data_IF_301294742474
#
_entry.id   IF_301294742474
#
_cell.length_a   1.000
_cell.length_b   1.000
_cell.length_c   1.000
_cell.angle_alpha   90.00
_cell.angle_beta   90.00
_cell.angle_gamma   90.00
#
_symmetry.space_group_name_H-M   'P 1'
#
loop_
_entity.id
_entity.type
_entity.pdbx_description
1 polymer ?
2 polymer ?
#
loop_
_entity_poly.entity_id
_entity_poly.type
_entity_poly.pdbx_seq_one_letter_code
_entity_poly.pdbx_strand_id
1 'polyribonucleotide' 'GGCAGAGUCCUUCGGGACAUUGCACCUGCC' ?
#
# COMPACT_ATOMS: atom_id res chain seq x y z
N UNK B 1 -18.10 -4.73 -12.02
CA UNK B 1 -18.44 -3.89 -10.84
C UNK B 1 -18.20 -2.41 -11.19
N UNK B 2 -18.44 -1.50 -10.27
CA UNK B 2 -18.22 -0.06 -10.56
C UNK B 2 -17.42 0.59 -9.42
N UNK B 3 -16.12 0.42 -9.41
CA UNK B 3 -15.25 0.98 -8.36
C UNK B 3 -15.02 2.48 -8.62
N UNK B 4 -15.28 3.34 -7.65
CA UNK B 4 -15.06 4.80 -7.87
C UNK B 4 -13.62 5.05 -8.32
N UNK B 5 -12.65 4.33 -7.78
CA UNK B 5 -11.24 4.54 -8.19
C UNK B 5 -10.82 6.00 -7.89
N UNK B 6 -10.05 6.22 -6.85
CA UNK B 6 -9.63 7.62 -6.53
C UNK B 6 -8.15 7.62 -6.11
N UNK B 7 -7.45 8.72 -6.36
CA UNK B 7 -6.02 8.82 -6.01
C UNK B 7 -5.86 9.11 -4.51
N UNK B 8 -4.83 8.58 -3.89
CA UNK B 8 -4.63 8.83 -2.42
C UNK B 8 -3.13 8.80 -2.09
N UNK B 9 -2.77 8.96 -0.84
CA UNK B 9 -1.32 8.93 -0.47
C UNK B 9 -0.90 7.48 -0.16
N UNK B 10 -1.72 6.74 0.56
CA UNK B 10 -1.37 5.33 0.88
C UNK B 10 -2.23 4.39 0.03
N UNK B 11 -1.69 3.29 -0.45
CA UNK B 11 -2.50 2.36 -1.25
C UNK B 11 -2.82 1.11 -0.42
N UNK B 12 -3.98 0.52 -0.62
CA UNK B 12 -4.37 -0.69 0.15
C UNK B 12 -4.37 -1.92 -0.79
N UNK B 13 -3.62 -2.95 -0.47
CA UNK B 13 -3.61 -4.15 -1.35
C UNK B 13 -4.36 -5.29 -0.65
N UNK B 14 -5.21 -6.01 -1.35
CA UNK B 14 -5.96 -7.11 -0.69
C UNK B 14 -5.85 -8.40 -1.53
N UNK B 15 -6.53 -9.46 -1.16
CA UNK B 15 -6.43 -10.73 -1.93
C UNK B 15 -5.00 -11.27 -1.87
N UNK B 16 -4.36 -11.21 -0.72
CA UNK B 16 -2.97 -11.73 -0.62
C UNK B 16 -2.98 -13.14 0.00
N UNK B 17 -1.84 -13.72 0.26
CA UNK B 17 -1.82 -15.09 0.86
C UNK B 17 -2.15 -14.98 2.36
N UNK B 18 -2.68 -16.03 2.95
CA UNK B 18 -3.03 -15.98 4.39
C UNK B 18 -1.95 -16.71 5.22
N UNK B 19 -0.69 -16.60 4.85
CA UNK B 19 0.38 -17.29 5.62
C UNK B 19 1.69 -16.48 5.54
N UNK B 20 1.62 -15.16 5.52
CA UNK B 20 2.88 -14.36 5.43
C UNK B 20 3.27 -13.86 6.82
N UNK B 21 4.53 -13.66 7.07
CA UNK B 21 4.95 -13.16 8.41
C UNK B 21 4.84 -11.63 8.41
N UNK B 22 5.19 -10.97 9.49
CA UNK B 22 5.08 -9.48 9.51
C UNK B 22 6.35 -8.87 8.90
N UNK B 23 7.51 -9.43 9.16
CA UNK B 23 8.76 -8.89 8.56
C UNK B 23 8.85 -9.32 7.08
N UNK B 24 8.17 -10.39 6.69
CA UNK B 24 8.25 -10.83 5.26
C UNK B 24 7.31 -9.98 4.40
N UNK B 25 6.11 -9.71 4.86
CA UNK B 25 5.18 -8.89 4.01
C UNK B 25 5.67 -7.43 3.95
N UNK B 26 6.22 -6.90 5.01
CA UNK B 26 6.70 -5.49 4.98
C UNK B 26 7.99 -5.39 4.14
N UNK B 27 8.81 -6.43 4.10
CA UNK B 27 10.07 -6.35 3.30
C UNK B 27 9.75 -6.39 1.79
N UNK B 28 8.71 -7.11 1.38
CA UNK B 28 8.38 -7.17 -0.08
C UNK B 28 7.73 -5.85 -0.52
N UNK B 29 6.87 -5.27 0.29
CA UNK B 29 6.22 -3.98 -0.12
C UNK B 29 7.27 -2.86 -0.22
N UNK B 30 8.27 -2.86 0.63
CA UNK B 30 9.30 -1.78 0.56
C UNK B 30 10.27 -2.00 -0.61
N UNK B 31 10.38 -3.19 -1.17
CA UNK B 31 11.33 -3.41 -2.30
C UNK B 31 10.67 -3.03 -3.63
N UNK B 32 9.40 -3.33 -3.82
CA UNK B 32 8.73 -2.98 -5.10
C UNK B 32 8.27 -1.52 -5.08
N UNK B 33 7.49 -1.11 -4.12
CA UNK B 33 7.00 0.31 -4.07
C UNK B 33 8.20 1.27 -4.01
N UNK B 34 9.26 0.93 -3.30
CA UNK B 34 10.42 1.86 -3.22
C UNK B 34 11.01 2.10 -4.63
N UNK B 35 11.03 1.10 -5.48
CA UNK B 35 11.60 1.31 -6.86
C UNK B 35 10.99 2.56 -7.51
N UNK B 36 9.72 2.82 -7.30
CA UNK B 36 9.10 4.04 -7.91
C UNK B 36 9.62 5.29 -7.18
N UNK B 37 9.48 5.35 -5.87
CA UNK B 37 9.97 6.54 -5.13
C UNK B 37 10.42 6.13 -3.71
N UNK B 38 10.53 7.08 -2.80
CA UNK B 38 10.96 6.71 -1.42
C UNK B 38 9.72 6.44 -0.56
N UNK B 39 9.72 5.38 0.23
CA UNK B 39 8.53 5.07 1.07
C UNK B 39 8.77 5.57 2.50
N UNK B 40 7.72 6.00 3.19
CA UNK B 40 7.90 6.50 4.58
C UNK B 40 7.81 5.32 5.56
N UNK B 41 6.73 4.55 5.50
CA UNK B 41 6.59 3.39 6.42
C UNK B 41 5.56 2.38 5.87
N UNK B 42 5.51 1.19 6.42
CA UNK B 42 4.54 0.19 5.92
C UNK B 42 3.90 -0.52 7.14
N UNK B 43 2.59 -0.62 7.17
CA UNK B 43 1.93 -1.29 8.34
C UNK B 43 1.20 -2.56 7.88
N UNK B 44 1.24 -3.62 8.65
CA UNK B 44 0.55 -4.88 8.25
C UNK B 44 -0.23 -5.42 9.46
N UNK B 45 -1.49 -5.79 9.28
CA UNK B 45 -2.26 -6.32 10.43
C UNK B 45 -2.69 -7.78 10.15
N UNK B 46 -2.83 -8.60 11.18
CA UNK B 46 -3.23 -10.01 10.95
C UNK B 46 -4.58 -10.28 11.65
N UNK B 47 -5.50 -9.34 11.60
CA UNK B 47 -6.83 -9.57 12.26
C UNK B 47 -7.77 -10.24 11.26
N UNK B 48 -9.00 -10.57 11.66
CA UNK B 48 -9.94 -11.23 10.70
C UNK B 48 -10.08 -10.36 9.44
N UNK B 49 -10.49 -9.11 9.59
CA UNK B 49 -10.64 -8.24 8.39
C UNK B 49 -9.28 -8.13 7.67
N UNK B 50 -8.20 -8.01 8.40
CA UNK B 50 -6.86 -7.91 7.73
C UNK B 50 -6.22 -9.30 7.62
N UNK B 51 -6.90 -10.25 7.00
CA UNK B 51 -6.32 -11.61 6.88
C UNK B 51 -5.75 -11.79 5.46
N UNK B 52 -4.99 -10.82 4.97
CA UNK B 52 -4.42 -10.95 3.60
C UNK B 52 -4.39 -9.55 2.94
N UNK B 53 -3.69 -8.60 3.52
CA UNK B 53 -3.65 -7.23 2.92
C UNK B 53 -2.65 -6.33 3.68
N UNK B 54 -2.30 -5.19 3.13
CA UNK B 54 -1.33 -4.30 3.84
C UNK B 54 -1.53 -2.84 3.39
N UNK B 55 -0.77 -1.91 3.92
CA UNK B 55 -0.91 -0.48 3.51
C UNK B 55 0.49 0.13 3.34
N UNK B 56 0.73 0.84 2.26
CA UNK B 56 2.09 1.46 2.09
C UNK B 56 1.95 2.98 1.91
N UNK B 57 2.83 3.75 2.51
CA UNK B 57 2.74 5.23 2.36
C UNK B 57 3.79 5.69 1.34
N UNK B 58 3.38 6.41 0.31
CA UNK B 58 4.37 6.86 -0.71
C UNK B 58 4.82 8.29 -0.39
N UNK B 59 6.03 8.66 -0.78
CA UNK B 59 6.52 10.05 -0.49
C UNK B 59 5.51 11.08 -1.00
N UNK B 60 4.92 10.85 -2.16
CA UNK B 60 3.93 11.83 -2.70
C UNK B 60 2.73 11.08 -3.32
N UNK B 61 1.62 11.75 -3.49
CA UNK B 61 0.42 11.06 -4.10
C UNK B 61 0.78 10.55 -5.50
N UNK B 62 1.56 11.29 -6.26
CA UNK B 62 1.92 10.81 -7.64
C UNK B 62 2.71 9.48 -7.55
N UNK B 63 3.57 9.33 -6.56
CA UNK B 63 4.36 8.06 -6.45
C UNK B 63 3.42 6.84 -6.37
N UNK B 64 2.25 6.96 -5.77
CA UNK B 64 1.32 5.80 -5.69
C UNK B 64 0.60 5.61 -7.03
N UNK B 65 0.34 6.68 -7.75
CA UNK B 65 -0.37 6.52 -9.06
C UNK B 65 0.47 5.64 -10.00
N UNK B 66 1.77 5.83 -10.04
CA UNK B 66 2.63 4.98 -10.94
C UNK B 66 2.73 3.57 -10.36
N UNK B 67 2.89 3.42 -9.07
CA UNK B 67 3.00 2.05 -8.47
C UNK B 67 1.73 1.22 -8.77
N UNK B 68 0.59 1.85 -9.04
CA UNK B 68 -0.64 1.05 -9.33
C UNK B 68 -0.76 0.75 -10.83
N UNK B 69 -0.35 1.65 -11.70
CA UNK B 69 -0.47 1.38 -13.17
C UNK B 69 0.42 0.18 -13.55
N UNK B 70 1.58 0.04 -12.96
CA UNK B 70 2.47 -1.11 -13.30
C UNK B 70 2.14 -2.33 -12.43
N UNK B 71 1.71 -2.13 -11.20
CA UNK B 71 1.39 -3.31 -10.33
C UNK B 71 -0.12 -3.54 -10.28
N UNK B 72 -0.84 -3.26 -11.35
CA UNK B 72 -2.32 -3.48 -11.32
C UNK B 72 -2.61 -4.97 -11.59
N UNK B 73 -2.74 -5.78 -10.57
CA UNK B 73 -3.00 -7.23 -10.78
C UNK B 73 -1.67 -7.94 -11.07
N UNK B 74 -0.75 -7.95 -10.13
CA UNK B 74 0.56 -8.62 -10.37
C UNK B 74 0.83 -9.66 -9.27
N UNK B 75 1.81 -10.51 -9.46
CA UNK B 75 2.15 -11.55 -8.48
C UNK B 75 2.96 -10.95 -7.31
N UNK B 76 2.65 -11.33 -6.09
CA UNK B 76 3.41 -10.78 -4.92
C UNK B 76 3.95 -11.94 -4.08
N UNK B 77 3.09 -12.79 -3.57
CA UNK B 77 3.57 -13.95 -2.76
C UNK B 77 3.15 -15.26 -3.44
N UNK B 78 3.70 -15.57 -4.60
CA UNK B 78 3.31 -16.82 -5.30
C UNK B 78 1.81 -16.82 -5.60
N UNK B 79 1.27 -15.69 -6.02
CA UNK B 79 -0.20 -15.63 -6.32
C UNK B 79 -0.56 -14.27 -6.94
N UNK B 80 -1.61 -14.23 -7.76
CA UNK B 80 -2.04 -12.98 -8.41
C UNK B 80 -2.81 -12.10 -7.41
N UNK B 81 -2.68 -10.79 -7.52
CA UNK B 81 -3.41 -9.89 -6.57
C UNK B 81 -3.64 -8.51 -7.21
N UNK B 82 -4.84 -7.96 -7.08
CA UNK B 82 -5.10 -6.61 -7.67
C UNK B 82 -4.93 -5.55 -6.57
N UNK B 83 -4.48 -4.37 -6.92
CA UNK B 83 -4.30 -3.32 -5.88
C UNK B 83 -5.36 -2.22 -6.04
N UNK B 84 -5.94 -1.76 -4.95
CA UNK B 84 -6.96 -0.67 -5.05
C UNK B 84 -6.49 0.49 -4.17
N UNK B 85 -6.57 1.72 -4.64
CA UNK B 85 -6.11 2.88 -3.80
C UNK B 85 -6.74 2.80 -2.40
N UNK B 86 -6.14 3.43 -1.41
CA UNK B 86 -6.72 3.37 -0.03
C UNK B 86 -7.96 4.29 0.04
N UNK B 87 -8.73 4.21 1.11
CA UNK B 87 -9.93 5.08 1.23
C UNK B 87 -9.56 6.38 1.96
N UNK B 88 -8.74 6.31 2.99
CA UNK B 88 -8.36 7.55 3.73
C UNK B 88 -6.85 7.78 3.60
N UNK B 89 -6.34 8.84 4.18
CA UNK B 89 -4.86 9.11 4.09
C UNK B 89 -4.14 8.40 5.24
N UNK B 90 -2.84 8.58 5.37
CA UNK B 90 -2.11 7.90 6.48
C UNK B 90 -1.98 8.86 7.68
N UNK B 91 -1.97 8.35 8.88
CA UNK B 91 -1.85 9.24 10.08
C UNK B 91 -0.45 9.87 10.14
N UNK B 92 0.57 9.24 9.58
CA UNK B 92 1.93 9.87 9.64
C UNK B 92 1.93 11.16 8.79
N UNK B 93 1.27 11.17 7.65
CA UNK B 93 1.23 12.41 6.81
C UNK B 93 0.48 13.53 7.57
N UNK B 94 -0.36 13.20 8.53
CA UNK B 94 -1.09 14.27 9.29
C UNK B 94 -0.06 15.31 9.80
N UNK B 95 1.11 14.87 10.24
CA UNK B 95 2.14 15.83 10.74
C UNK B 95 3.17 16.18 9.65
N UNK B 96 3.25 15.42 8.59
CA UNK B 96 4.25 15.74 7.51
C UNK B 96 3.89 17.08 6.85
N UNK B 97 2.60 17.39 6.70
CA UNK B 97 2.23 18.71 6.08
C UNK B 97 3.05 19.84 6.74
N UNK B 98 3.32 19.73 8.02
CA UNK B 98 4.13 20.77 8.71
C UNK B 98 3.86 20.75 10.22
N UNK B 99 4.44 19.79 10.94
CA UNK B 99 4.24 19.67 12.42
C UNK B 99 2.79 19.98 12.82
N UNK B 100 1.82 19.43 12.11
CA UNK B 100 0.38 19.68 12.44
C UNK B 100 0.13 21.17 12.71
N UNK B 101 -0.23 21.94 11.70
CA UNK B 101 -0.49 23.39 11.92
C UNK B 101 -1.99 23.61 12.10
#
# INVERSE_FOLDING_TARGET
AVPETRPNHTIYINNLNEKIKKDELKKSLHAIFSRFGQILDILVSRSLKMRGQAFVIFKEVSSATNALRSMQGFPFYDKPMRIQYAKTDSDIIAKMKGTFV
#
